data_IF_353764874817
#
_entry.id   IF_353764874817
#
_cell.length_a   1.000
_cell.length_b   1.000
_cell.length_c   1.000
_cell.angle_alpha   90.00
_cell.angle_beta   90.00
_cell.angle_gamma   90.00
#
_symmetry.space_group_name_H-M   'P 1'
#
loop_
_entity.id
_entity.type
_entity.pdbx_description
1 polymer ?
#
# COMPACT_ATOMS: atom_id res chain seq x y z
N UNK A 1 -0.94 -11.23 9.00
CA UNK A 1 -1.28 -11.83 7.37
C UNK A 1 -0.79 -12.72 6.72
N UNK A 2 -1.45 -13.44 5.76
CA UNK A 2 -0.66 -14.66 5.10
C UNK A 2 -0.19 -13.80 3.98
N UNK A 3 0.69 -14.59 3.34
CA UNK A 3 1.39 -14.38 1.67
C UNK A 3 0.59 -14.45 0.95
N UNK A 4 -0.79 -14.57 0.86
CA UNK A 4 -1.66 -13.98 0.32
C UNK A 4 -2.20 -13.19 -0.14
N UNK A 5 -3.19 -12.75 0.98
CA UNK A 5 -2.73 -11.49 1.47
C UNK A 5 -2.17 -10.11 1.44
N UNK A 6 -0.73 -10.46 1.55
CA UNK A 6 0.43 -9.39 1.35
C UNK A 6 0.57 -9.05 -0.04
N UNK A 7 -0.03 -10.46 -0.98
CA UNK A 7 0.12 -10.42 -2.37
C UNK A 7 -0.94 -9.07 -2.86
N UNK A 8 -2.07 -9.41 -2.46
CA UNK A 8 -3.23 -9.02 -2.80
C UNK A 8 -2.81 -6.88 -2.42
N UNK A 9 -2.53 -6.94 -1.28
CA UNK A 9 -2.65 -5.90 -0.69
C UNK A 9 -1.70 -4.86 -1.53
N UNK A 10 -0.52 -5.81 -1.89
CA UNK A 10 0.36 -4.78 -1.76
C UNK A 10 0.26 -5.23 -3.91
N UNK A 11 -0.44 -5.62 -4.50
CA UNK A 11 -0.82 -5.67 -6.16
C UNK A 11 -1.46 -4.39 -5.50
N UNK A 12 -2.94 -3.83 -4.96
CA UNK A 12 -4.10 -2.79 -5.32
C UNK A 12 -2.95 -1.74 -4.95
N UNK A 13 -2.30 -1.71 -4.06
CA UNK A 13 -1.72 -0.37 -3.28
C UNK A 13 -0.44 -0.31 -4.92
N UNK A 14 -0.35 -0.91 -5.58
CA UNK A 14 0.96 -0.84 -6.59
C UNK A 14 -0.51 0.05 -7.52
N UNK A 15 -1.22 -0.49 -7.70
CA UNK A 15 -2.44 0.33 -9.11
C UNK A 15 -2.31 1.52 -8.61
N UNK A 16 -2.91 1.70 -7.40
CA UNK A 16 -3.68 3.10 -6.87
C UNK A 16 -2.15 3.94 -7.15
N UNK A 17 -1.26 3.73 -6.75
CA UNK A 17 0.14 4.66 -6.68
C UNK A 17 0.23 4.99 -8.35
N UNK A 18 0.29 4.01 -8.94
CA UNK A 18 0.70 4.08 -10.10
C UNK A 18 -0.21 4.67 -11.19
N UNK A 19 -1.59 4.51 -10.91
CA UNK A 19 -2.81 5.37 -11.31
C UNK A 19 -3.16 7.20 -10.86
N UNK A 20 -2.11 7.59 -9.41
CA UNK A 20 -2.11 8.44 -9.28
C UNK A 20 -0.79 9.05 -9.74
N UNK A 21 0.30 8.41 -10.61
CA UNK A 21 1.26 9.20 -11.07
C UNK A 21 2.56 9.28 -9.93
N UNK A 22 2.37 8.63 -8.78
CA UNK A 22 3.28 8.63 -7.71
C UNK A 22 4.69 7.40 -7.42
N UNK A 23 5.84 7.97 -7.71
CA UNK A 23 6.82 7.17 -7.50
C UNK A 23 6.46 6.41 -5.71
N UNK A 24 7.16 5.54 -5.70
CA UNK A 24 7.40 4.67 -4.52
C UNK A 24 7.89 5.31 -3.40
N UNK A 25 8.97 6.37 -3.22
CA UNK A 25 9.68 7.22 -2.47
C UNK A 25 8.66 8.11 -2.10
N UNK A 26 8.09 8.63 -2.98
CA UNK A 26 7.15 9.84 -3.30
C UNK A 26 6.01 9.93 -1.93
N UNK A 27 5.59 8.63 -2.17
CA UNK A 27 4.42 7.80 -1.34
C UNK A 27 4.63 7.84 0.06
N UNK A 28 6.07 7.14 0.10
CA UNK A 28 6.80 6.90 1.31
C UNK A 28 6.52 8.38 1.92
N UNK A 29 7.28 8.95 1.48
CA UNK A 29 7.47 10.62 1.81
C UNK A 29 6.05 11.51 2.24
N UNK A 30 4.88 11.04 1.57
CA UNK A 30 3.58 11.60 1.70
C UNK A 30 2.72 11.27 2.82
N UNK A 31 3.25 10.19 3.10
CA UNK A 31 2.62 9.07 4.10
C UNK A 31 3.32 9.04 5.70
N UNK A 32 4.21 10.10 5.56
CA UNK A 32 5.75 9.81 6.11
C UNK A 32 6.33 8.45 7.02
N UNK A 33 6.13 7.65 5.80
CA UNK A 33 6.99 6.56 6.47
C UNK A 33 8.50 6.71 5.70
N UNK A 34 9.43 5.77 6.44
CA UNK A 34 10.06 5.55 5.83
C UNK A 34 10.63 5.19 3.90
N UNK A 35 11.86 5.62 2.88
CA UNK A 35 11.67 6.19 1.63
C UNK A 35 11.70 5.16 0.81
N UNK A 36 12.10 3.63 1.46
CA UNK A 36 11.96 2.48 1.18
C UNK A 36 10.41 1.52 1.23
N UNK A 37 9.57 2.26 2.02
CA UNK A 37 8.75 1.78 2.72
C UNK A 37 7.83 0.72 1.79
N UNK A 38 7.06 1.99 0.88
CA UNK A 38 6.42 1.29 -0.16
C UNK A 38 7.46 0.45 -0.87
N UNK A 39 8.43 0.34 -1.40
CA UNK A 39 9.07 -0.67 -2.17
C UNK A 39 8.56 -1.96 -1.34
N UNK A 40 9.07 -2.07 -0.21
CA UNK A 40 9.13 -3.51 0.38
C UNK A 40 7.48 -3.73 0.14
N UNK A 41 6.67 -3.16 0.88
CA UNK A 41 5.80 -3.61 0.84
C UNK A 41 5.15 -4.19 -0.18
N UNK A 42 5.12 -3.41 -1.70
CA UNK A 42 5.15 -3.82 -2.88
C UNK A 42 5.53 -5.09 -3.34
N UNK A 43 6.48 -5.34 -2.88
CA UNK A 43 7.16 -6.65 -3.15
C UNK A 43 6.45 -8.14 -1.86
N UNK A 44 5.80 -7.36 -1.09
CA UNK A 44 5.00 -8.34 0.09
C UNK A 44 5.79 -8.83 0.98
N UNK A 45 6.57 -7.72 1.36
CA UNK A 45 8.07 -8.38 2.89
C UNK A 45 7.72 -7.41 3.62
N UNK A 46 6.56 -6.72 4.00
CA UNK A 46 6.28 -5.85 5.27
C UNK A 46 5.26 -6.75 6.17
N UNK A 47 4.86 -6.78 7.15
CA UNK A 47 3.89 -6.79 8.15
C UNK A 47 3.55 -5.39 8.35
N UNK A 48 2.09 -5.02 7.69
CA UNK A 48 1.84 -3.35 8.02
C UNK A 48 1.17 -3.90 9.29
N UNK A 49 0.81 -2.85 9.69
CA UNK A 49 -0.19 -2.32 10.90
C UNK A 49 -1.59 -1.95 10.22
N UNK A 50 -2.22 -2.13 11.03
CA UNK A 50 -3.90 -1.31 10.77
C UNK A 50 -3.80 -0.02 10.37
N UNK A 51 -3.11 0.63 11.21
CA UNK A 51 -3.31 1.78 11.32
C UNK A 51 -2.74 2.36 9.40
N UNK A 52 -1.65 1.59 9.71
CA UNK A 52 -0.60 1.95 8.36
C UNK A 52 -1.45 2.07 6.80
N UNK A 53 -2.33 1.10 7.41
CA UNK A 53 -3.28 0.85 6.19
C UNK A 53 -4.33 1.39 5.88
N UNK A 54 -4.59 1.57 7.16
CA UNK A 54 -5.75 3.28 6.94
C UNK A 54 -5.28 4.39 6.71
N UNK A 55 -4.04 4.95 6.65
CA UNK A 55 -3.33 5.74 6.10
C UNK A 55 -3.34 5.71 4.75
N UNK A 56 -2.57 4.38 4.24
CA UNK A 56 -2.52 4.48 2.89
C UNK A 56 -4.32 4.89 2.22
N UNK A 57 -4.93 4.21 2.59
CA UNK A 57 -6.59 3.85 2.03
C UNK A 57 -7.19 4.90 1.96
N UNK A 58 -6.86 6.21 3.16
CA UNK A 58 -7.71 7.68 3.21
C UNK A 58 -6.82 8.67 2.34
N UNK A 59 -5.24 8.15 2.22
CA UNK A 59 -4.84 8.88 1.28
C UNK A 59 -5.37 8.76 -0.11
N UNK A 60 -5.80 7.75 -0.60
CA UNK A 60 -6.71 7.29 -1.82
C UNK A 60 -8.09 7.48 -1.81
N UNK A 61 -8.15 7.88 -1.13
CA UNK A 61 -9.92 7.94 -0.43
C UNK A 61 -10.61 6.61 -0.96
N UNK A 62 -9.80 5.51 -0.67
CA UNK A 62 -10.72 4.46 -0.50
C UNK A 62 -10.96 3.65 0.64
N UNK A 63 -12.11 2.52 0.86
CA UNK A 63 -12.29 2.04 2.06
C UNK A 63 -10.83 0.63 2.28
N UNK A 64 -10.65 0.39 3.26
CA UNK A 64 -9.78 -0.37 3.87
C UNK A 64 -10.24 -2.33 2.83
N UNK A 65 -11.05 -2.75 2.69
CA UNK A 65 -11.49 -3.62 2.48
C UNK A 65 -11.41 -3.72 0.82
N UNK A 66 -11.39 -2.39 0.19
CA UNK A 66 -11.01 -2.25 -1.48
C UNK A 66 -9.61 -2.74 -1.70
N UNK A 67 -8.84 -2.43 -0.52
CA UNK A 67 -7.34 -2.84 -0.59
C UNK A 67 -7.16 -4.37 -0.53
N UNK A 68 -7.71 -5.33 -0.10
CA UNK A 68 -7.75 -6.58 -0.18
C UNK A 68 -9.01 -7.19 -1.15
N UNK A 69 -9.47 -6.27 -1.98
CA UNK A 69 -10.22 -7.00 -3.60
C UNK A 69 -9.43 -7.46 -4.31
N UNK A 70 -9.24 -9.18 -4.60
CA UNK A 70 -8.75 -9.63 -5.63
C UNK A 70 -8.90 -9.10 -6.67
N UNK A 71 -8.66 -8.84 -7.86
CA UNK A 71 -9.35 -8.66 -9.19
C UNK A 71 -8.88 -9.79 -10.31
#
# INVERSE_FOLDING_TARGET
MSQESRKILATNIKQLREKAGLKKEKLSLILEFDNSYISKLEKGKVNITIDKIEKIANFFNVKITDLFLST
#
